data_IF_462165101462
#
_entry.id   IF_462165101462
#
_cell.length_a   1.000
_cell.length_b   1.000
_cell.length_c   1.000
_cell.angle_alpha   90.00
_cell.angle_beta   90.00
_cell.angle_gamma   90.00
#
_symmetry.space_group_name_H-M   'P 1'
#
loop_
_entity.id
_entity.type
_entity.pdbx_description
1 polymer ?
#
# COMPACT_ATOMS: atom_id res chain seq x y z
N UNK A 1 41.12 -7.62 -25.93
CA UNK A 1 41.25 -6.57 -24.84
C UNK A 1 40.90 -5.30 -25.09
N UNK A 2 39.59 -5.08 -24.59
CA UNK A 2 39.17 -3.57 -24.83
C UNK A 2 38.53 -3.37 -23.39
N UNK A 3 38.80 -2.19 -22.40
CA UNK A 3 38.54 -1.76 -21.44
C UNK A 3 37.51 -0.26 -21.69
N UNK A 4 36.72 -0.21 -21.67
CA UNK A 4 35.24 0.88 -21.61
C UNK A 4 34.82 0.80 -19.98
N UNK A 5 35.58 2.21 -19.38
CA UNK A 5 35.39 2.78 -17.93
C UNK A 5 34.27 3.19 -18.62
N UNK A 6 32.72 3.34 -17.43
CA UNK A 6 31.96 3.60 -17.26
C UNK A 6 31.77 4.25 -16.28
N UNK A 7 32.54 5.12 -15.29
CA UNK A 7 32.33 5.36 -13.84
C UNK A 7 31.43 6.32 -13.78
N UNK A 8 29.74 5.59 -13.09
CA UNK A 8 28.77 6.94 -12.97
C UNK A 8 29.58 7.15 -11.58
N UNK A 9 29.84 8.84 -11.66
CA UNK A 9 29.83 9.06 -10.62
C UNK A 9 28.75 9.18 -10.02
N UNK A 10 28.42 8.46 -8.45
CA UNK A 10 27.92 8.65 -7.31
C UNK A 10 27.57 9.86 -7.34
N UNK A 11 26.97 10.90 -7.31
CA UNK A 11 26.79 12.30 -6.34
C UNK A 11 26.29 11.83 -5.13
N UNK A 12 27.30 12.56 -4.21
CA UNK A 12 27.06 11.71 -2.53
C UNK A 12 25.37 12.34 -2.48
N UNK A 13 24.68 10.81 -1.99
CA UNK A 13 23.47 11.08 -1.29
C UNK A 13 23.14 12.26 -0.13
N UNK A 14 22.51 13.29 -0.70
CA UNK A 14 22.06 14.20 0.74
C UNK A 14 22.35 13.78 2.01
N UNK A 15 23.10 14.31 2.09
CA UNK A 15 23.55 14.07 4.02
C UNK A 15 21.86 14.06 4.86
N UNK A 16 21.35 13.32 5.12
CA UNK A 16 20.48 13.00 6.64
C UNK A 16 20.21 14.51 6.70
N UNK A 17 18.79 14.58 6.12
CA UNK A 17 17.64 15.25 7.03
C UNK A 17 16.84 14.29 8.41
N UNK A 18 17.85 13.59 8.92
CA UNK A 18 17.00 13.32 10.04
C UNK A 18 16.20 14.62 10.69
N UNK A 19 15.02 14.42 11.01
CA UNK A 19 14.45 14.98 10.77
C UNK A 19 14.98 15.75 12.64
N UNK A 20 15.00 17.29 12.44
CA UNK A 20 15.75 17.85 13.17
C UNK A 20 15.10 17.74 14.66
N UNK A 21 15.69 17.48 15.98
CA UNK A 21 14.79 18.03 17.18
C UNK A 21 14.07 18.83 16.61
N UNK A 22 14.03 19.94 16.62
CA UNK A 22 13.02 21.09 16.55
C UNK A 22 12.00 20.60 15.83
N UNK A 23 11.69 19.62 14.73
CA UNK A 23 10.52 19.31 13.98
C UNK A 23 9.78 18.56 14.80
N UNK A 24 10.40 17.44 15.83
CA UNK A 24 9.43 16.98 17.08
C UNK A 24 9.23 17.84 18.15
N UNK A 25 10.11 19.10 18.36
CA UNK A 25 10.08 19.70 19.02
C UNK A 25 8.58 20.77 18.84
N UNK A 26 8.61 21.34 17.78
CA UNK A 26 7.31 21.51 17.40
C UNK A 26 5.63 20.57 17.02
N UNK A 27 6.09 19.15 17.79
CA UNK A 27 4.92 18.31 17.68
C UNK A 27 4.65 18.04 16.04
N UNK A 28 5.51 17.87 15.33
CA UNK A 28 5.22 17.43 13.85
C UNK A 28 5.87 16.06 13.96
N UNK A 29 5.12 14.83 13.77
CA UNK A 29 5.51 13.67 14.22
C UNK A 29 5.73 13.08 12.73
N UNK A 30 7.10 12.26 12.72
CA UNK A 30 7.25 11.63 11.25
C UNK A 30 6.26 10.95 10.61
N UNK A 31 5.98 11.28 9.51
CA UNK A 31 5.41 10.40 8.88
C UNK A 31 6.32 9.22 8.04
N UNK A 32 6.23 8.08 8.70
CA UNK A 32 7.23 6.95 7.90
C UNK A 32 5.92 5.60 7.48
N UNK A 33 5.10 6.16 7.07
CA UNK A 33 4.09 5.08 6.54
C UNK A 33 3.15 5.84 5.99
N UNK A 34 2.12 4.85 4.96
CA UNK A 34 1.09 5.98 4.31
C UNK A 34 0.61 4.35 3.95
N UNK A 35 -1.01 4.39 4.43
CA UNK A 35 -1.88 4.14 4.12
C UNK A 35 -2.43 4.50 2.59
N UNK A 36 -2.39 3.31 1.30
CA UNK A 36 -3.52 3.32 0.19
C UNK A 36 -4.69 2.81 0.01
N UNK A 37 -5.59 3.28 -0.37
CA UNK A 37 -6.46 2.27 -0.31
C UNK A 37 -7.56 3.08 -1.49
N UNK A 38 -8.59 2.26 -1.86
CA UNK A 38 -9.41 2.95 -3.13
C UNK A 38 -10.87 2.59 -2.18
N UNK A 39 -11.84 3.52 -2.49
CA UNK A 39 -13.53 3.60 -1.81
C UNK A 39 -13.84 2.78 -2.91
N UNK A 40 -13.69 2.24 -4.02
CA UNK A 40 -14.32 1.71 -5.01
C UNK A 40 -13.65 0.33 -5.16
N UNK A 41 -14.04 -0.90 -5.88
CA UNK A 41 -14.13 -1.64 -6.74
C UNK A 41 -12.97 -1.81 -7.61
N UNK A 42 -11.78 -1.15 -7.86
CA UNK A 42 -11.24 -0.47 -8.83
C UNK A 42 -9.77 -1.28 -9.05
N UNK A 43 -9.00 -1.85 -10.17
CA UNK A 43 -7.88 -2.69 -10.34
C UNK A 43 -6.75 -0.96 -10.67
N UNK A 44 -7.10 -0.13 -10.27
CA UNK A 44 -6.67 1.15 -10.33
C UNK A 44 -5.71 1.74 -9.42
N UNK A 45 -5.56 1.22 -8.88
CA UNK A 45 -4.57 1.34 -7.36
C UNK A 45 -2.98 1.46 -7.63
N UNK A 46 -2.42 0.32 -8.87
CA UNK A 46 -1.30 0.06 -9.05
C UNK A 46 -0.31 1.36 -9.90
N UNK A 47 -0.73 1.68 -10.71
CA UNK A 47 -0.43 2.87 -11.69
C UNK A 47 -0.19 4.46 -10.22
N UNK A 48 -0.59 4.59 -9.07
CA UNK A 48 -0.83 5.15 -7.93
C UNK A 48 0.20 4.32 -7.40
N UNK A 49 0.33 3.45 -6.97
CA UNK A 49 1.67 2.81 -5.95
C UNK A 49 3.12 2.70 -6.66
N UNK A 50 3.09 2.68 -7.87
CA UNK A 50 4.34 2.34 -8.72
C UNK A 50 4.74 4.15 -9.03
N UNK A 51 4.21 4.66 -9.02
CA UNK A 51 4.57 6.22 -9.01
C UNK A 51 4.85 7.05 -8.20
N UNK A 52 3.79 6.50 -6.65
CA UNK A 52 4.15 6.75 -5.36
C UNK A 52 6.00 5.85 -5.10
N UNK A 53 5.79 4.77 -5.23
CA UNK A 53 7.39 4.34 -4.89
C UNK A 53 8.51 4.89 -5.53
N UNK A 54 8.46 5.14 -6.74
CA UNK A 54 9.36 6.05 -7.42
C UNK A 54 9.34 7.77 -7.13
N UNK A 55 8.69 8.22 -6.38
CA UNK A 55 8.98 9.44 -5.88
C UNK A 55 9.39 9.38 -4.58
N UNK A 56 9.03 8.32 -3.68
CA UNK A 56 9.66 7.79 -1.98
C UNK A 56 10.99 7.26 -1.98
N UNK A 57 11.20 6.95 -3.02
CA UNK A 57 12.82 5.86 -3.12
C UNK A 57 13.63 7.33 -3.32
N UNK A 58 13.07 8.45 -3.92
CA UNK A 58 13.91 9.41 -4.36
C UNK A 58 14.49 10.34 -2.85
N UNK A 59 13.32 9.80 -1.65
CA UNK A 59 13.25 10.61 -0.50
C UNK A 59 14.01 9.67 0.77
N UNK A 60 13.95 8.37 0.62
CA UNK A 60 13.84 7.64 1.48
C UNK A 60 14.94 6.70 1.26
N UNK A 61 15.45 6.02 2.38
CA UNK A 61 16.61 5.08 1.36
C UNK A 61 15.99 3.33 1.74
N UNK A 62 15.12 3.44 2.21
CA UNK A 62 14.69 1.75 2.55
C UNK A 62 13.11 1.53 2.29
N UNK A 63 12.70 1.95 0.99
CA UNK A 63 11.24 2.06 1.31
C UNK A 63 10.53 0.31 0.92
N UNK A 64 9.71 0.81 1.91
CA UNK A 64 9.38 -0.85 2.30
C UNK A 64 7.76 -1.06 1.83
N UNK A 65 7.17 -1.90 1.55
CA UNK A 65 5.71 -2.27 0.93
C UNK A 65 5.21 -3.20 1.46
N UNK A 66 3.58 -3.02 2.11
CA UNK A 66 3.27 -4.24 2.73
C UNK A 66 1.65 -4.52 2.34
N UNK A 67 0.75 -5.54 2.29
CA UNK A 67 -0.21 -5.06 2.04
C UNK A 67 -1.14 -6.32 2.63
N UNK A 68 -1.94 -5.58 3.75
CA UNK A 68 -2.64 -5.89 4.65
C UNK A 68 -3.20 -7.50 4.63
N UNK A 69 -4.27 -7.88 3.63
CA UNK A 69 -5.09 -8.87 3.30
C UNK A 69 -4.53 -8.94 1.23
N UNK A 70 -4.23 -9.73 1.78
CA UNK A 70 -3.74 -10.70 0.32
C UNK A 70 -5.21 -11.24 -0.28
N UNK A 71 -5.70 -11.01 -1.85
CA UNK A 71 -6.41 -11.58 -2.48
C UNK A 71 -6.16 -13.09 -3.13
N UNK A 72 -6.95 -13.71 -2.45
CA UNK A 72 -6.62 -15.77 -3.00
C UNK A 72 -6.44 -15.63 -4.42
N UNK A 73 -5.99 -16.58 -4.62
CA UNK A 73 -5.42 -17.26 -6.35
C UNK A 73 -6.49 -17.66 -7.00
N UNK A 74 -7.87 -18.01 -6.15
CA UNK A 74 -9.06 -18.43 -7.22
C UNK A 74 -9.77 -17.26 -7.40
N UNK A 75 -9.19 -15.98 -6.95
CA UNK A 75 -10.17 -14.84 -7.83
C UNK A 75 -9.58 -14.84 -9.09
N UNK A 76 -10.81 -14.55 -10.25
CA UNK A 76 -11.00 -14.66 -11.78
C UNK A 76 -9.85 -14.24 -12.24
N UNK A 77 -9.31 -13.16 -11.76
CA UNK A 77 -7.75 -12.77 -12.22
C UNK A 77 -6.47 -12.24 -11.54
N UNK A 78 -5.79 -13.05 -11.94
CA UNK A 78 -4.38 -12.63 -10.88
C UNK A 78 -3.83 -11.70 -10.19
N UNK A 79 -3.70 -11.44 -9.25
CA UNK A 79 -3.46 -10.17 -8.78
C UNK A 79 -1.66 -10.83 -8.10
N UNK A 80 -1.46 -9.34 -8.77
CA UNK A 80 0.37 -9.82 -8.62
C UNK A 80 0.91 -8.50 -8.21
N UNK A 81 0.13 -7.48 -7.58
CA UNK A 81 0.65 -6.19 -6.99
C UNK A 81 1.51 -6.69 -6.04
N UNK A 82 1.58 -7.52 -5.07
CA UNK A 82 2.95 -8.08 -3.82
C UNK A 82 4.21 -7.80 -4.35
N UNK A 83 3.73 -9.37 -6.06
CA UNK A 83 4.99 -9.04 -6.94
C UNK A 83 5.88 -8.24 -7.15
N UNK A 84 4.89 -7.30 -8.20
CA UNK A 84 5.40 -6.28 -8.62
C UNK A 84 5.67 -5.33 -7.54
N UNK A 85 5.12 -5.02 -6.73
CA UNK A 85 6.05 -3.96 -5.62
C UNK A 85 7.60 -4.60 -5.07
N UNK A 86 7.41 -5.76 -4.60
CA UNK A 86 8.66 -6.50 -4.56
C UNK A 86 9.29 -5.94 -5.32
N UNK A 87 9.72 -6.56 -6.97
CA UNK A 87 10.38 -6.10 -8.24
C UNK A 87 10.39 -4.82 -7.71
N UNK A 88 9.98 -3.71 -7.71
CA UNK A 88 10.07 -2.54 -8.39
C UNK A 88 10.67 -1.66 -7.11
N UNK A 89 10.87 -2.44 -5.48
CA UNK A 89 11.58 -1.69 -5.09
C UNK A 89 12.51 -2.61 -4.78
N UNK A 90 13.00 -3.27 -5.20
CA UNK A 90 14.08 -4.26 -4.87
C UNK A 90 14.58 -5.33 -3.29
N UNK A 91 13.33 -5.43 -3.19
CA UNK A 91 12.61 -5.93 -1.77
C UNK A 91 13.54 -7.40 -1.58
N UNK A 92 13.99 -7.59 -0.78
CA UNK A 92 14.61 -8.94 -0.31
C UNK A 92 13.87 -9.84 0.43
N UNK A 93 12.65 -9.49 0.79
CA UNK A 93 11.40 -10.26 1.61
C UNK A 93 11.09 -11.15 0.64
N UNK A 94 10.38 -12.40 1.20
CA UNK A 94 9.80 -13.45 0.47
C UNK A 94 8.02 -12.40 0.44
N UNK A 95 7.74 -12.99 -0.61
CA UNK A 95 6.01 -12.46 -0.71
C UNK A 95 5.15 -13.32 0.37
N UNK A 96 5.55 -13.78 1.04
CA UNK A 96 4.50 -14.52 2.23
C UNK A 96 5.03 -13.06 3.23
N UNK A 97 5.96 -12.96 3.41
CA UNK A 97 6.67 -11.75 4.43
C UNK A 97 5.82 -10.10 4.04
N UNK A 98 5.47 -10.01 2.43
CA UNK A 98 5.11 -8.42 2.53
C UNK A 98 3.66 -8.69 2.05
N UNK A 99 2.86 -9.64 3.26
CA UNK A 99 1.09 -9.53 3.14
C UNK A 99 0.67 -9.53 4.76
N UNK A 100 0.01 -9.44 5.25
CA UNK A 100 -0.51 -10.08 6.72
C UNK A 100 -1.51 -11.33 6.54
N UNK A 101 -2.32 -11.18 6.19
CA UNK A 101 -3.52 -12.69 5.96
C UNK A 101 -4.03 -12.77 4.40
N UNK A 102 -4.36 -13.75 4.02
CA UNK A 102 -5.53 -14.11 3.21
C UNK A 102 -6.54 -13.71 3.34
N UNK A 103 -7.55 -13.30 1.93
CA UNK A 103 -8.43 -12.77 1.79
C UNK A 103 -9.29 -13.86 2.67
N UNK A 104 -9.60 -15.21 2.70
CA UNK A 104 -10.01 -16.64 3.11
C UNK A 104 -9.99 -16.54 4.68
N UNK A 105 -8.70 -16.06 5.08
CA UNK A 105 -8.50 -15.53 6.79
C UNK A 105 -9.12 -14.68 7.35
N UNK A 106 -9.34 -13.27 6.90
CA UNK A 106 -9.85 -12.61 6.75
C UNK A 106 -11.53 -12.60 6.34
N UNK A 107 -12.52 -13.49 5.65
CA UNK A 107 -13.46 -13.57 5.80
C UNK A 107 -13.80 -14.50 6.44
N UNK A 108 -13.08 -15.66 7.42
CA UNK A 108 -13.41 -15.98 8.23
C UNK A 108 -13.35 -15.76 9.22
N UNK A 109 -12.34 -14.86 9.74
CA UNK A 109 -12.64 -13.88 10.83
C UNK A 109 -13.81 -13.23 11.15
N UNK A 110 -14.02 -12.52 10.16
CA UNK A 110 -15.54 -11.30 10.08
C UNK A 110 -16.61 -12.57 10.78
N UNK A 111 -16.71 -13.33 9.81
CA UNK A 111 -18.03 -14.12 10.07
C UNK A 111 -18.25 -15.04 11.62
N UNK A 112 -16.74 -15.44 12.04
CA UNK A 112 -16.71 -15.47 13.20
C UNK A 112 -16.58 -14.45 14.62
N UNK A 113 -16.90 -12.74 14.50
CA UNK A 113 -16.57 -12.24 15.06
C UNK A 113 -15.45 -11.82 15.45
N UNK A 114 -14.20 -12.22 14.91
CA UNK A 114 -12.99 -11.72 15.36
C UNK A 114 -12.24 -11.01 14.72
N UNK A 115 -12.65 -9.82 14.50
CA UNK A 115 -12.24 -9.05 13.83
C UNK A 115 -11.32 -8.16 14.55
N UNK A 116 -11.11 -8.15 15.75
CA UNK A 116 -9.91 -7.11 16.96
C UNK A 116 -8.65 -8.56 16.31
N UNK A 117 -8.99 -9.92 16.95
CA UNK A 117 -7.83 -10.85 16.53
C UNK A 117 -7.45 -10.71 15.23
N UNK A 118 -7.88 -10.40 14.01
CA UNK A 118 -7.43 -10.12 12.56
C UNK A 118 -6.37 -8.96 12.25
N UNK A 119 -7.01 -8.05 12.79
CA UNK A 119 -5.91 -6.79 13.14
C UNK A 119 -4.72 -7.02 13.82
N UNK A 120 -5.06 -7.38 15.12
CA UNK A 120 -3.80 -7.87 15.94
C UNK A 120 -2.89 -8.72 14.93
N UNK A 121 -3.20 -9.76 14.40
CA UNK A 121 -2.65 -10.16 13.39
C UNK A 121 -1.96 -10.07 12.75
N UNK A 122 -2.82 -8.89 11.95
CA UNK A 122 -2.31 -8.10 10.79
C UNK A 122 -1.18 -7.18 11.11
N UNK A 123 -1.21 -6.88 12.36
CA UNK A 123 -0.32 -5.62 12.76
C UNK A 123 1.02 -6.03 13.04
N UNK A 124 1.25 -7.21 13.96
CA UNK A 124 2.50 -7.94 14.15
C UNK A 124 3.38 -8.54 13.09
N UNK A 125 2.52 -9.07 11.88
CA UNK A 125 2.55 -9.09 10.48
C UNK A 125 3.52 -7.61 9.64
N UNK A 126 2.99 -6.22 9.77
CA UNK A 126 3.25 -5.56 9.82
C UNK A 126 4.40 -5.03 10.23
N UNK A 127 4.79 -5.33 11.50
CA UNK A 127 5.94 -5.07 12.15
C UNK A 127 7.05 -5.54 11.75
N UNK A 128 6.91 -6.72 11.85
CA UNK A 128 7.67 -7.67 11.22
C UNK A 128 8.44 -7.95 9.57
N UNK A 129 7.39 -7.28 9.18
CA UNK A 129 7.38 -6.78 7.39
C UNK A 129 8.66 -5.02 7.59
N UNK A 130 7.58 -4.13 8.51
CA UNK A 130 8.49 -3.12 8.67
C UNK A 130 10.03 -3.23 8.93
N UNK A 131 10.55 -3.76 9.89
CA UNK A 131 12.27 -3.68 10.03
C UNK A 131 12.83 -3.78 8.75
N UNK A 132 13.97 -3.31 8.99
CA UNK A 132 14.67 -2.61 7.93
C UNK A 132 14.24 -1.85 7.10
N UNK A 133 13.29 -0.98 6.80
CA UNK A 133 12.55 0.10 5.95
C UNK A 133 12.44 1.59 6.96
N UNK A 134 13.07 2.55 6.41
CA UNK A 134 12.53 3.62 6.78
C UNK A 134 11.27 4.44 6.54
N UNK A 135 10.62 4.17 5.26
CA UNK A 135 9.41 4.76 4.96
C UNK A 135 8.47 3.44 4.31
N UNK A 136 7.11 2.85 5.13
CA UNK A 136 6.48 1.73 4.49
C UNK A 136 5.31 2.48 3.46
N UNK A 137 4.89 1.79 2.33
CA UNK A 137 3.91 1.88 1.36
C UNK A 137 2.90 0.69 2.01
N UNK A 138 2.02 1.01 2.20
CA UNK A 138 0.56 0.25 2.84
C UNK A 138 -0.40 0.00 1.99
N UNK A 139 -0.52 -0.97 1.10
CA UNK A 139 -1.60 -1.03 0.39
C UNK A 139 -2.59 -1.48 0.64
N UNK A 140 -3.93 -1.18 1.28
CA UNK A 140 -5.13 -1.62 1.67
C UNK A 140 -5.72 -2.42 0.26
N UNK A 141 -6.78 -3.48 0.72
CA UNK A 141 -6.90 -4.40 -0.19
C UNK A 141 -8.82 -4.64 0.09
N UNK A 142 -9.12 -5.38 -0.89
CA UNK A 142 -10.81 -4.97 -1.22
C UNK A 142 -11.04 -7.04 -1.16
N UNK A 143 -11.66 -7.04 -0.33
CA UNK A 143 -11.58 -8.28 0.08
C UNK A 143 -12.90 -9.54 -0.56
N UNK A 144 -14.04 -8.35 -0.99
CA UNK A 144 -15.10 -8.98 -1.67
C UNK A 144 -15.54 -7.82 -2.80
N UNK A 145 -15.87 -8.64 -3.73
CA UNK A 145 -16.76 -7.76 -4.38
C UNK A 145 -18.21 -7.07 -4.33
N UNK A 146 -18.36 -7.77 -3.59
CA UNK A 146 -20.19 -7.57 -3.07
C UNK A 146 -20.02 -7.19 -1.78
N UNK A 147 -19.48 -6.79 -0.73
CA UNK A 147 -19.55 -6.00 0.64
C UNK A 147 -18.52 -5.14 0.32
N UNK A 148 -18.24 -3.75 -0.62
CA UNK A 148 -17.24 -3.14 -0.05
C UNK A 148 -17.51 -2.09 1.41
N UNK A 149 -18.67 -2.16 2.27
CA UNK A 149 -18.74 -1.47 3.15
C UNK A 149 -17.91 -2.39 4.21
N UNK A 150 -17.84 -3.46 4.22
CA UNK A 150 -16.77 -4.54 5.02
C UNK A 150 -15.36 -4.78 4.33
N UNK A 151 -15.16 -4.21 3.39
CA UNK A 151 -13.86 -4.37 2.63
C UNK A 151 -13.48 -2.87 3.19
N UNK A 152 -14.24 -1.56 3.08
CA UNK A 152 -13.41 -0.55 3.61
C UNK A 152 -13.99 -0.39 5.15
N UNK A 153 -14.15 -0.82 6.24
CA UNK A 153 -14.63 -1.08 7.20
C UNK A 153 -13.30 -1.53 7.74
N UNK A 154 -12.60 -2.74 7.78
CA UNK A 154 -11.57 -3.52 8.06
C UNK A 154 -10.22 -2.59 7.46
N UNK A 155 -10.32 -1.90 5.99
CA UNK A 155 -9.28 -1.13 5.81
C UNK A 155 -9.06 0.13 7.14
N UNK A 156 -10.21 0.53 7.52
CA UNK A 156 -10.23 1.36 8.25
C UNK A 156 -9.49 1.01 9.52
N UNK A 157 -9.74 -0.42 10.14
CA UNK A 157 -9.87 -0.32 11.50
C UNK A 157 -7.82 -0.99 11.39
N UNK A 158 -7.55 -1.31 10.36
CA UNK A 158 -5.96 -1.94 9.87
C UNK A 158 -5.00 -0.60 10.04
N UNK A 159 -5.77 0.46 9.32
CA UNK A 159 -4.94 1.88 9.23
C UNK A 159 -5.14 2.58 10.32
N UNK A 160 -6.04 2.59 11.45
CA UNK A 160 -6.15 3.12 12.87
C UNK A 160 -4.98 1.95 14.19
N UNK A 161 -4.97 0.64 13.56
CA UNK A 161 -4.53 0.12 14.74
C UNK A 161 -2.67 0.39 14.00
N UNK A 162 -2.44 0.80 12.80
CA UNK A 162 -1.14 0.70 12.31
C UNK A 162 -0.45 2.66 12.78
N UNK A 163 -1.47 3.00 13.00
CA UNK A 163 -1.35 4.77 12.81
C UNK A 163 -1.11 5.39 11.81
N UNK A 164 -1.40 5.17 10.80
CA UNK A 164 -0.57 5.33 9.30
C UNK A 164 -1.76 6.55 8.99
N UNK A 165 -1.66 7.54 8.12
CA UNK A 165 -2.35 8.40 7.54
C UNK A 165 -2.52 7.64 6.16
N UNK A 166 -3.99 8.24 5.79
CA UNK A 166 -4.81 7.27 4.65
C UNK A 166 -4.25 8.55 3.58
N UNK A 167 -3.96 7.57 2.66
CA UNK A 167 -4.41 8.37 0.63
C UNK A 167 -5.45 7.26 0.43
N UNK A 168 -7.12 8.24 -0.06
CA UNK A 168 -7.85 7.16 -0.25
C UNK A 168 -8.27 7.90 -2.00
N UNK A 169 -8.37 7.09 -3.08
CA UNK A 169 -8.48 6.96 -4.11
C UNK A 169 -9.68 6.65 -4.76
N UNK A 170 -10.34 7.56 -5.34
CA UNK A 170 -11.65 7.79 -5.79
C UNK A 170 -11.01 7.63 -7.60
N UNK A 171 -12.62 7.06 -8.20
CA UNK A 171 -12.34 7.20 -9.76
C UNK A 171 -13.65 7.53 -10.33
N UNK A 172 -14.00 9.60 -10.53
CA UNK A 172 -15.19 9.36 -11.09
C UNK A 172 -15.50 9.28 -12.85
N UNK A 173 -15.05 8.55 -13.08
CA UNK A 173 -15.11 8.28 -14.91
C UNK A 173 -16.23 7.85 -14.90
N UNK A 174 -17.42 6.78 -13.98
CA UNK A 174 -18.32 6.68 -14.32
C UNK A 174 -19.56 7.62 -14.23
N UNK A 175 -19.24 9.00 -13.52
CA UNK A 175 -20.36 9.65 -13.06
C UNK A 175 -20.48 11.26 -14.19
N UNK A 176 -18.96 10.86 -15.12
CA UNK A 176 -19.13 11.39 -16.68
C UNK A 176 -20.13 11.07 -17.45
N UNK A 177 -20.55 10.21 -17.38
CA UNK A 177 -21.14 9.60 -18.52
C UNK A 177 -22.86 9.46 -18.19
N UNK A 178 -23.20 9.68 -17.04
CA UNK A 178 -24.57 10.44 -16.94
C UNK A 178 -25.24 11.14 -17.83
N UNK A 179 -24.42 12.21 -18.44
CA UNK A 179 -24.76 13.57 -18.62
C UNK A 179 -24.75 13.35 -20.46
N UNK A 180 -24.48 12.22 -20.77
CA UNK A 180 -24.70 11.05 -22.45
C UNK A 180 -25.84 10.69 -23.04
N UNK A 181 -26.68 9.71 -22.02
CA UNK A 181 -28.07 9.49 -22.38
C UNK A 181 -28.92 10.23 -21.98
N UNK A 182 -28.89 11.16 -21.90
CA UNK A 182 -30.14 12.47 -21.43
C UNK A 182 -29.95 13.52 -22.92
N UNK A 183 -28.91 13.39 -23.86
CA UNK A 183 -28.65 14.40 -24.67
C UNK A 183 -29.29 13.23 -26.58
N UNK A 184 -29.31 12.15 -26.47
CA UNK A 184 -29.87 11.56 -27.26
C UNK A 184 -31.59 11.03 -27.73
N UNK A 185 -32.17 12.18 -26.32
CA UNK A 185 -33.69 11.68 -26.36
C UNK A 185 -34.36 13.12 -26.36
N UNK A 186 -33.76 14.09 -27.47
CA UNK A 186 -34.67 15.51 -27.78
C UNK A 186 -33.77 15.71 -29.41
#
# INVERSE_FOLDING_TARGET
MWTLRNTIRRTALPQRRALTAAAIAQGKVPINNLFVTSTEVTKKTAPVLIGLANTLEQKFARVGYFRPIQPSPESSMTDHHVEVMREQLGLTKDVHQLYGVTSERAIESWLNGREDDLVEEILDRYEQCREGHDFMIIEGSQISKHESAMSWKINVDIAKAIGSPVLTISDFSESANTNGELVEEI
#
